data_IF_399730642036
#
_entry.id   IF_399730642036
#
_cell.length_a   1.000
_cell.length_b   1.000
_cell.length_c   1.000
_cell.angle_alpha   90.00
_cell.angle_beta   90.00
_cell.angle_gamma   90.00
#
_symmetry.space_group_name_H-M   'P 1'
#
loop_
_entity.id
_entity.type
_entity.pdbx_description
1 polymer ?
#
# COMPACT_ATOMS: atom_id res chain seq x y z
N UNK A 1 -29.70 -2.44 -13.71
CA UNK A 1 -28.68 -2.62 -12.96
C UNK A 1 -27.85 -3.29 -12.87
N UNK A 2 -26.60 -3.71 -12.99
CA UNK A 2 -26.19 -4.77 -13.39
C UNK A 2 -25.12 -4.65 -12.52
N UNK A 3 -25.20 -5.86 -11.59
CA UNK A 3 -25.27 -6.61 -10.13
C UNK A 3 -23.43 -7.00 -11.24
N UNK A 4 -22.39 -5.86 -10.62
CA UNK A 4 -20.95 -6.84 -10.91
C UNK A 4 -20.73 -7.88 -9.60
N UNK A 5 -20.71 -8.91 -9.94
CA UNK A 5 -20.62 -10.04 -9.36
C UNK A 5 -18.82 -9.92 -8.81
N UNK A 6 -18.64 -9.57 -7.90
CA UNK A 6 -17.34 -9.37 -7.58
C UNK A 6 -16.59 -11.21 -7.38
N UNK A 7 -15.58 -11.39 -8.04
CA UNK A 7 -14.96 -12.76 -7.94
C UNK A 7 -13.77 -12.48 -7.13
N UNK A 8 -13.90 -13.04 -5.72
CA UNK A 8 -12.75 -13.77 -5.34
C UNK A 8 -11.86 -14.21 -5.56
N UNK A 9 -10.46 -13.76 -5.70
CA UNK A 9 -9.09 -14.06 -6.00
C UNK A 9 -8.15 -14.26 -4.81
N UNK A 10 -7.97 -16.09 -4.92
CA UNK A 10 -7.13 -16.05 -3.58
C UNK A 10 -5.39 -16.53 -4.40
N UNK A 11 -4.61 -16.19 -3.31
CA UNK A 11 -3.34 -16.20 -4.22
C UNK A 11 -2.50 -16.42 -2.60
N UNK A 12 -1.68 -17.69 -2.70
CA UNK A 12 -0.68 -18.45 -2.11
C UNK A 12 0.87 -17.38 -1.68
N UNK A 13 0.96 -17.50 -1.01
CA UNK A 13 2.19 -16.84 -0.77
C UNK A 13 2.51 -15.68 0.44
N UNK A 14 3.52 -14.95 0.13
CA UNK A 14 4.10 -13.58 1.39
C UNK A 14 3.33 -12.95 0.58
N UNK A 15 2.51 -11.58 1.47
CA UNK A 15 2.43 -10.74 1.42
C UNK A 15 2.85 -9.46 1.93
N UNK A 16 3.15 -8.18 1.35
CA UNK A 16 3.59 -7.04 2.04
C UNK A 16 2.56 -5.53 1.59
N UNK A 17 2.25 -5.52 2.76
CA UNK A 17 1.47 -3.85 2.22
C UNK A 17 2.07 -2.62 2.45
N UNK A 18 2.30 -1.61 2.21
CA UNK A 18 2.88 -0.53 2.20
C UNK A 18 1.68 0.63 2.27
N UNK A 19 2.03 1.47 2.77
CA UNK A 19 1.05 2.74 3.08
C UNK A 19 2.33 3.84 2.34
N UNK A 20 1.46 4.70 1.26
CA UNK A 20 2.12 5.33 0.55
C UNK A 20 1.16 6.54 0.95
N UNK A 21 1.71 7.99 1.73
CA UNK A 21 1.44 8.63 2.77
C UNK A 21 1.50 10.33 2.35
N UNK A 22 0.92 11.30 2.94
CA UNK A 22 1.29 12.74 2.23
C UNK A 22 1.37 13.26 4.11
N UNK A 23 1.70 14.73 3.64
CA UNK A 23 1.08 15.55 5.33
C UNK A 23 -0.36 15.50 5.21
N UNK A 24 -0.65 15.34 5.98
CA UNK A 24 -0.47 15.72 7.48
C UNK A 24 0.24 14.43 8.64
N UNK A 25 -0.03 13.27 7.92
CA UNK A 25 0.43 12.26 8.14
C UNK A 25 1.81 11.93 8.93
N UNK A 26 2.29 11.55 10.28
CA UNK A 26 1.03 10.75 10.82
C UNK A 26 0.43 11.48 11.87
N UNK A 27 0.34 12.96 12.00
CA UNK A 27 -0.26 13.75 12.66
C UNK A 27 -1.70 13.82 12.39
N UNK A 28 -2.37 14.92 12.75
CA UNK A 28 -3.74 14.99 12.70
C UNK A 28 -3.75 16.99 13.10
N UNK A 29 -3.12 17.07 11.68
CA UNK A 29 -2.96 18.63 11.82
C UNK A 29 -3.50 19.43 10.49
N UNK A 30 -5.28 19.87 11.27
CA UNK A 30 -6.07 20.63 9.98
C UNK A 30 -5.45 21.59 9.04
N UNK A 31 -4.47 22.25 9.47
CA UNK A 31 -3.79 23.49 8.60
C UNK A 31 -2.83 22.88 7.72
N UNK A 32 -2.89 21.76 7.67
CA UNK A 32 -1.82 21.30 6.70
C UNK A 32 -2.85 20.52 5.60
N UNK A 33 -2.74 20.69 4.46
CA UNK A 33 -3.89 20.03 3.61
C UNK A 33 -3.06 19.49 2.01
N UNK A 34 -3.09 18.38 1.96
CA UNK A 34 -2.90 17.89 0.47
C UNK A 34 -4.45 17.12 0.06
N UNK A 35 -5.08 17.79 0.10
CA UNK A 35 -6.64 17.72 -0.87
C UNK A 35 -6.34 18.13 -2.14
N UNK A 36 -7.03 17.02 -3.14
CA UNK A 36 -6.92 18.00 -4.44
C UNK A 36 -5.74 17.16 -5.12
N UNK A 37 -4.58 17.29 -4.64
CA UNK A 37 -3.57 16.65 -5.45
C UNK A 37 -3.61 15.31 -5.99
N UNK A 38 -2.91 15.58 -7.29
CA UNK A 38 -3.15 14.63 -8.55
C UNK A 38 -2.31 13.68 -7.91
N UNK A 39 -3.06 12.01 -8.49
CA UNK A 39 -2.01 10.91 -8.04
C UNK A 39 -1.92 9.91 -9.48
N UNK A 40 -0.89 10.46 -9.76
CA UNK A 40 -0.61 9.89 -11.76
C UNK A 40 0.30 8.30 -11.38
N UNK A 41 -0.09 7.42 -12.17
CA UNK A 41 0.37 6.70 -12.77
C UNK A 41 1.79 6.51 -13.59
N UNK A 42 2.34 6.37 -13.62
CA UNK A 42 3.48 6.13 -14.70
C UNK A 42 2.99 5.11 -16.17
N UNK A 43 2.70 4.16 -15.59
CA UNK A 43 1.77 2.97 -17.02
C UNK A 43 0.75 2.93 -15.85
N UNK A 44 -0.33 2.29 -16.70
CA UNK A 44 -1.63 1.83 -17.02
C UNK A 44 -1.73 0.66 -16.33
N UNK A 45 -1.35 0.47 -14.77
CA UNK A 45 -1.20 -0.64 -14.00
C UNK A 45 -1.30 -0.47 -12.25
N UNK A 46 -2.59 -0.78 -12.06
CA UNK A 46 -3.16 -0.58 -10.52
C UNK A 46 -2.99 -1.92 -9.83
N UNK A 47 -2.92 -3.04 -10.60
CA UNK A 47 -2.47 -4.55 -9.97
C UNK A 47 -1.61 -4.47 -8.15
N UNK A 48 -2.32 -4.24 -7.49
CA UNK A 48 -2.25 -4.54 -6.40
C UNK A 48 -2.31 -2.97 -5.77
N UNK A 49 -2.43 -1.81 -5.93
CA UNK A 49 -2.62 -0.56 -5.60
C UNK A 49 -4.40 -0.55 -5.37
N UNK A 50 -4.33 -0.34 -3.87
CA UNK A 50 -5.20 0.27 -2.97
C UNK A 50 -5.80 1.46 -2.53
N UNK A 51 -7.11 2.13 -3.12
CA UNK A 51 -7.23 3.56 -2.69
C UNK A 51 -7.72 3.64 -1.66
N UNK A 52 -7.10 4.31 -0.56
CA UNK A 52 -8.17 4.97 0.91
C UNK A 52 -8.81 6.16 0.54
N UNK A 53 -8.43 7.35 0.57
CA UNK A 53 -8.97 8.75 1.06
C UNK A 53 -8.79 9.38 -0.16
N UNK A 54 -9.38 8.78 -1.18
CA UNK A 54 -9.01 9.20 -2.72
C UNK A 54 -10.44 9.37 -3.64
N UNK A 55 -10.60 10.13 -4.24
CA UNK A 55 -11.68 10.46 -5.44
C UNK A 55 -11.84 10.57 -7.10
N UNK A 56 -12.61 10.09 -8.60
CA UNK A 56 -12.23 10.44 -9.30
C UNK A 56 -12.61 10.94 -9.91
N UNK A 57 -12.19 12.23 -10.29
CA UNK A 57 -12.68 13.80 -11.34
C UNK A 57 -11.88 13.58 -12.75
N UNK A 58 -13.41 13.60 -13.26
CA UNK A 58 -12.82 13.60 -14.87
C UNK A 58 -11.35 12.68 -15.52
N UNK A 59 -11.67 11.30 -14.36
CA UNK A 59 -10.84 10.35 -14.96
C UNK A 59 -9.66 10.52 -14.45
N UNK A 60 -9.19 11.67 -13.31
CA UNK A 60 -8.51 11.72 -12.86
C UNK A 60 -8.41 11.28 -11.62
N UNK A 61 -7.35 10.76 -10.37
CA UNK A 61 -7.41 10.07 -9.12
C UNK A 61 -6.99 11.15 -8.52
N UNK A 62 -7.44 11.89 -7.06
CA UNK A 62 -7.02 13.10 -6.67
C UNK A 62 -7.60 12.76 -5.08
N UNK A 63 -6.58 13.70 -4.41
CA UNK A 63 -6.64 13.02 -2.80
C UNK A 63 -7.92 13.73 -2.25
N UNK A 64 -8.74 13.03 -1.51
CA UNK A 64 -9.96 13.56 -1.29
C UNK A 64 -10.11 13.75 0.43
N UNK A 65 -9.26 12.96 1.23
CA UNK A 65 -9.77 12.92 2.57
C UNK A 65 -8.23 13.87 3.63
N UNK A 66 -8.22 14.13 4.45
CA UNK A 66 -7.09 15.04 5.45
C UNK A 66 -6.50 14.16 6.30
N UNK A 67 -6.69 12.88 6.78
CA UNK A 67 -5.56 12.12 7.24
C UNK A 67 -4.32 11.86 6.76
N UNK A 68 -4.11 12.44 5.34
CA UNK A 68 -2.95 11.90 4.67
C UNK A 68 -2.33 10.69 4.29
N UNK A 69 -3.37 9.14 4.37
CA UNK A 69 -3.45 8.14 4.36
C UNK A 69 -4.15 8.05 2.53
N UNK A 70 -3.01 7.68 1.75
CA UNK A 70 -3.56 7.99 -0.06
C UNK A 70 -4.14 6.72 -0.08
N UNK A 71 -2.53 5.92 -0.35
CA UNK A 71 -2.92 4.18 -0.91
C UNK A 71 -2.16 3.63 -0.13
N UNK A 72 -2.43 2.39 -0.17
CA UNK A 72 -1.90 0.86 0.30
C UNK A 72 -1.41 -0.05 -0.79
N UNK A 73 0.06 0.03 -1.22
CA UNK A 73 0.34 -1.19 -2.32
C UNK A 73 1.05 -2.12 -1.65
N UNK A 74 0.14 -3.14 -2.40
CA UNK A 74 0.52 -4.16 -1.93
C UNK A 74 1.50 -5.60 -2.65
N UNK A 75 2.31 -5.99 -2.32
CA UNK A 75 3.55 -6.57 -2.93
C UNK A 75 3.37 -8.20 -2.69
N UNK A 76 3.69 -9.04 -3.76
CA UNK A 76 3.22 -10.49 -3.35
C UNK A 76 4.40 -11.40 -3.74
N UNK A 77 4.91 -12.25 -3.11
CA UNK A 77 5.88 -13.58 -4.03
C UNK A 77 5.83 -14.57 -2.87
N UNK A 78 6.91 -15.40 -3.54
CA UNK A 78 7.01 -16.81 -2.25
C UNK A 78 7.73 -16.80 -1.24
N UNK A 79 8.32 -15.34 -1.09
CA UNK A 79 9.46 -15.50 -0.24
C UNK A 79 8.75 -13.66 0.56
N UNK A 80 9.14 -13.38 1.64
CA UNK A 80 8.99 -11.89 2.09
C UNK A 80 9.70 -11.15 1.12
N UNK A 81 10.88 -11.63 0.66
CA UNK A 81 11.44 -10.18 0.22
C UNK A 81 11.25 -9.95 -1.33
N UNK A 82 11.17 -10.98 -1.80
CA UNK A 82 10.29 -11.23 -3.02
C UNK A 82 8.85 -10.22 -3.23
N UNK A 83 7.75 -10.44 -2.31
CA UNK A 83 6.99 -9.63 -1.93
C UNK A 83 7.04 -8.04 -1.35
N UNK A 84 8.16 -7.71 -0.90
CA UNK A 84 8.69 -6.53 -0.66
C UNK A 84 9.15 -5.71 -2.07
N UNK A 85 10.07 -6.82 -2.65
CA UNK A 85 10.58 -5.97 -3.96
C UNK A 85 9.45 -5.61 -5.00
N UNK A 86 8.13 -6.68 -4.91
CA UNK A 86 7.32 -6.17 -5.46
C UNK A 86 6.29 -5.08 -4.98
N UNK A 87 6.22 -4.55 -4.00
CA UNK A 87 5.44 -3.36 -3.72
C UNK A 87 6.43 -2.57 -3.89
N UNK A 88 8.01 -2.25 -3.26
CA UNK A 88 8.31 -1.06 -3.99
C UNK A 88 8.42 -0.74 -5.18
N UNK A 89 8.73 -1.72 -5.74
CA UNK A 89 8.44 -1.78 -7.75
C UNK A 89 7.13 -0.72 -8.04
N UNK A 90 6.08 -1.44 -7.35
CA UNK A 90 4.49 -0.71 -7.89
C UNK A 90 4.78 0.59 -7.08
N UNK A 91 4.98 0.58 -6.07
CA UNK A 91 5.15 2.38 -5.38
C UNK A 91 6.43 3.34 -6.36
N UNK A 92 7.29 2.84 -7.47
CA UNK A 92 7.93 3.60 -7.97
C UNK A 92 7.09 3.91 -9.29
N UNK A 93 6.01 3.25 -9.75
CA UNK A 93 5.06 3.41 -10.71
C UNK A 93 3.62 5.02 -10.42
N UNK A 94 3.96 5.13 -8.77
CA UNK A 94 3.48 5.98 -8.79
C UNK A 94 3.82 7.60 -7.96
N UNK A 95 2.84 9.14 -9.16
CA UNK A 95 3.77 10.10 -8.45
C UNK A 95 2.49 10.61 -8.07
N UNK A 96 3.17 11.13 -6.52
CA UNK A 96 2.04 12.03 -5.50
C UNK A 96 3.49 13.09 -5.07
N UNK A 97 2.89 14.24 -4.86
CA UNK A 97 4.05 15.22 -4.60
C UNK A 97 4.18 14.88 -3.26
N UNK A 98 5.36 15.06 -2.98
CA UNK A 98 6.14 14.81 -1.77
C UNK A 98 5.54 13.91 -0.34
N UNK A 99 5.18 12.47 -1.41
CA UNK A 99 4.68 11.50 -0.88
C UNK A 99 5.80 10.92 -0.01
N UNK A 100 5.58 10.47 1.03
CA UNK A 100 6.65 8.94 1.63
C UNK A 100 6.06 8.18 2.26
N UNK A 101 6.41 7.07 2.32
CA UNK A 101 6.64 5.52 2.97
C UNK A 101 7.42 4.92 3.53
N UNK A 102 7.44 4.06 4.25
CA UNK A 102 7.96 3.47 4.74
C UNK A 102 9.46 2.40 4.29
N UNK A 103 10.29 2.14 3.79
CA UNK A 103 11.31 1.26 3.15
C UNK A 103 12.10 0.53 4.05
N UNK A 104 11.32 -0.05 5.19
CA UNK A 104 12.00 -1.20 5.87
C UNK A 104 10.83 -2.09 6.69
N UNK A 105 9.82 -2.16 5.79
CA UNK A 105 8.60 -2.68 6.34
C UNK A 105 9.08 -4.11 5.91
N UNK A 106 8.86 -5.43 7.07
CA UNK A 106 9.43 -6.66 6.43
C UNK A 106 10.78 -7.11 7.01
N UNK A 107 11.81 -5.91 7.21
CA UNK A 107 13.30 -6.70 6.99
C UNK A 107 13.88 -6.90 8.10
N UNK A 108 13.03 -7.08 9.28
CA UNK A 108 13.04 -7.75 10.34
C UNK A 108 12.62 -8.94 10.41
N UNK A 109 11.44 -9.67 9.42
CA UNK A 109 11.04 -10.61 9.63
C UNK A 109 11.95 -12.15 9.61
N UNK A 110 13.22 -12.41 8.74
CA UNK A 110 13.61 -13.03 8.84
C UNK A 110 14.38 -13.58 10.24
N UNK A 111 15.06 -12.95 11.21
CA UNK A 111 15.25 -13.26 12.50
C UNK A 111 13.76 -13.41 13.55
N UNK A 112 12.64 -12.57 13.36
CA UNK A 112 11.96 -12.23 13.94
C UNK A 112 10.82 -13.63 13.69
N UNK A 113 10.81 -13.94 12.61
CA UNK A 113 10.17 -15.27 12.37
C UNK A 113 11.06 -16.65 13.22
N UNK A 114 11.91 -16.56 13.24
CA UNK A 114 12.18 -18.03 14.02
C UNK A 114 12.00 -17.90 15.64
N UNK A 115 12.14 -16.15 16.28
CA UNK A 115 11.92 -16.48 17.55
C UNK A 115 10.20 -16.25 17.93
N UNK A 116 9.49 -15.82 16.99
CA UNK A 116 7.97 -15.84 16.64
C UNK A 116 7.75 -17.83 16.75
N UNK A 117 8.49 -18.65 15.95
CA UNK A 117 8.18 -19.60 16.29
C UNK A 117 8.53 -20.66 17.57
N UNK A 118 9.73 -20.54 17.89
CA UNK A 118 10.36 -20.60 18.98
C UNK A 118 9.66 -20.64 20.43
N UNK A 119 8.90 -19.15 19.87
CA UNK A 119 8.08 -18.62 21.08
C UNK A 119 6.89 -19.25 21.17
N UNK A 120 6.44 -20.06 20.56
CA UNK A 120 5.23 -20.87 19.92
C UNK A 120 3.76 -19.97 19.64
N UNK A 121 4.14 -18.81 19.14
CA UNK A 121 3.32 -17.66 18.67
C UNK A 121 3.30 -17.79 16.96
N UNK A 122 4.24 -18.26 16.13
CA UNK A 122 3.86 -18.88 15.12
C UNK A 122 4.09 -20.50 15.09
N UNK A 123 2.36 -20.89 14.74
CA UNK A 123 2.77 -22.24 14.28
C UNK A 123 2.53 -22.74 12.83
N UNK A 124 3.29 -23.93 12.20
CA UNK A 124 3.21 -23.77 11.19
C UNK A 124 1.95 -24.44 10.79
N UNK A 125 0.96 -24.18 9.88
CA UNK A 125 -0.43 -24.53 9.10
C UNK A 125 -0.27 -26.00 8.69
#
# INVERSE_FOLDING_TARGET
LAIQVAEAIYRYGKQVGVRVVVSPYPFDDPSVTSKDVLIMFQKPNREGIHIEDVKLINDEWVIAGTSGVVLVVVGMGQTLKQAQAQAYSRIKNILIPNMYYRNDIGDRWFEDSDKLHNWGYLREM
#
